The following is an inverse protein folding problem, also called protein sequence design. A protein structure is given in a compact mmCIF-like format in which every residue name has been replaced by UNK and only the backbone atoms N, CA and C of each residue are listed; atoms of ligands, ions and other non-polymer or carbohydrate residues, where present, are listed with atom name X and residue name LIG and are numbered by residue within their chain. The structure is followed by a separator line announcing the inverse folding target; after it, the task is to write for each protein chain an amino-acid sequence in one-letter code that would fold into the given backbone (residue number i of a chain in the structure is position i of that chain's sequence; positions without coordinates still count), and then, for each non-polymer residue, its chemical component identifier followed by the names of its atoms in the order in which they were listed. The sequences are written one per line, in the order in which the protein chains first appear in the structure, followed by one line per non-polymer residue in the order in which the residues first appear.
data_IF_936495137479
#
_entry.id   IF_936495137479
#
_cell.length_a   1.000
_cell.length_b   1.000
_cell.length_c   1.000
_cell.angle_alpha   90.00
_cell.angle_beta   90.00
_cell.angle_gamma   90.00
#
_symmetry.space_group_name_H-M   'P 1'
#
loop_
_entity.id
_entity.type
_entity.pdbx_description
1 polymer ?
#
# COMPACT_ATOMS: atom_id res chain seq x y z
N UNK A 1 -32.90 -20.76 -5.97
CA UNK A 1 -32.22 -20.38 -4.67
C UNK A 1 -30.92 -20.48 -5.02
N UNK A 2 -29.93 -19.90 -5.71
CA UNK A 2 -28.85 -19.42 -6.53
C UNK A 2 -27.60 -20.55 -6.06
N UNK A 3 -26.74 -21.32 -7.03
CA UNK A 3 -25.43 -20.29 -7.49
C UNK A 3 -25.23 -21.04 -8.88
N UNK A 4 -25.52 -20.26 -10.34
CA UNK A 4 -24.99 -19.84 -11.23
C UNK A 4 -24.34 -21.79 -12.23
N UNK A 5 -24.59 -21.20 -13.18
CA UNK A 5 -24.91 -21.60 -14.80
C UNK A 5 -23.32 -22.55 -15.29
N UNK A 6 -21.99 -21.88 -14.66
CA UNK A 6 -20.73 -21.48 -15.16
C UNK A 6 -20.40 -23.09 -15.23
N UNK A 7 -20.88 -23.95 -14.72
CA UNK A 7 -20.10 -25.68 -14.85
C UNK A 7 -19.91 -26.06 -16.20
N UNK A 8 -20.90 -25.43 -17.12
CA UNK A 8 -20.88 -25.81 -19.17
C UNK A 8 -20.48 -25.20 -19.56
N UNK A 9 -19.01 -24.86 -19.52
CA UNK A 9 -17.68 -24.90 -20.74
C UNK A 9 -16.45 -24.64 -20.29
N UNK A 10 -15.82 -25.29 -19.93
CA UNK A 10 -13.97 -25.32 -19.71
C UNK A 10 -13.49 -25.57 -20.82
N UNK A 11 -12.78 -24.48 -21.57
CA UNK A 11 -12.61 -24.43 -22.80
C UNK A 11 -10.81 -24.43 -22.20
N UNK A 12 -10.22 -25.48 -22.91
CA UNK A 12 -8.61 -25.41 -22.91
C UNK A 12 -8.19 -24.52 -24.32
N UNK A 13 -7.56 -23.86 -23.50
CA UNK A 13 -6.67 -22.74 -24.50
C UNK A 13 -4.89 -22.96 -24.48
N UNK A 14 -4.54 -22.93 -25.63
CA UNK A 14 -2.95 -23.04 -25.24
C UNK A 14 -2.46 -21.56 -25.62
N UNK A 15 -1.66 -21.23 -24.46
CA UNK A 15 -1.19 -19.66 -24.38
C UNK A 15 0.49 -19.48 -24.48
N UNK A 16 0.87 -19.02 -25.13
CA UNK A 16 2.43 -18.77 -25.15
C UNK A 16 2.67 -17.86 -24.51
N UNK A 17 3.25 -18.04 -23.64
CA UNK A 17 4.04 -16.96 -22.43
C UNK A 17 5.38 -16.61 -22.48
N UNK A 18 5.90 -15.56 -22.09
CA UNK A 18 7.20 -15.19 -21.50
C UNK A 18 7.56 -16.28 -20.81
N UNK A 19 9.30 -16.35 -20.70
CA UNK A 19 9.98 -17.06 -19.83
C UNK A 19 9.56 -16.79 -18.38
N UNK A 20 9.86 -15.16 -18.48
CA UNK A 20 9.92 -14.51 -17.00
C UNK A 20 8.51 -14.95 -16.34
N UNK A 21 7.48 -14.35 -17.20
CA UNK A 21 6.06 -14.58 -16.60
C UNK A 21 5.86 -16.20 -16.03
N UNK A 22 6.16 -17.17 -16.66
CA UNK A 22 6.37 -18.47 -16.61
C UNK A 22 6.90 -18.57 -15.07
N UNK A 23 8.46 -18.37 -14.53
CA UNK A 23 8.72 -18.09 -13.17
C UNK A 23 8.04 -17.44 -12.12
N UNK A 24 7.44 -16.35 -12.97
CA UNK A 24 6.47 -14.92 -11.89
C UNK A 24 5.33 -16.02 -11.40
N UNK A 25 4.40 -16.38 -11.96
CA UNK A 25 3.35 -17.41 -12.07
C UNK A 25 3.90 -18.82 -11.23
N UNK A 26 4.86 -19.73 -11.09
CA UNK A 26 4.85 -20.72 -10.58
C UNK A 26 5.94 -20.48 -9.23
N UNK A 27 6.05 -18.94 -8.77
CA UNK A 27 6.67 -18.58 -7.96
C UNK A 27 5.16 -18.28 -6.70
N UNK A 28 4.43 -17.50 -7.85
CA UNK A 28 2.88 -16.96 -7.12
C UNK A 28 2.10 -18.52 -6.60
N UNK A 29 1.66 -19.09 -7.34
CA UNK A 29 1.20 -20.18 -7.30
C UNK A 29 1.80 -21.21 -5.91
N UNK A 30 3.61 -21.35 -5.90
CA UNK A 30 3.93 -21.86 -4.56
C UNK A 30 3.70 -20.93 -3.43
N UNK A 31 3.67 -19.52 -3.25
CA UNK A 31 3.18 -18.85 -2.51
C UNK A 31 2.17 -18.96 -1.97
N UNK A 32 0.82 -19.15 -2.77
CA UNK A 32 -0.25 -18.82 -2.67
C UNK A 32 -0.87 -20.64 -1.92
N UNK A 33 -0.24 -21.68 -3.08
CA UNK A 33 -0.54 -22.98 -2.06
C UNK A 33 -1.29 -23.40 -3.50
N UNK A 34 -1.42 -22.84 -4.45
CA UNK A 34 -2.45 -22.91 -5.70
C UNK A 34 -2.18 -23.15 -6.62
N UNK A 35 -2.54 -24.30 -7.75
CA UNK A 35 -2.11 -24.83 -9.17
C UNK A 35 -1.66 -23.85 -10.26
N UNK A 36 -1.12 -23.73 -11.31
CA UNK A 36 -0.29 -22.82 -12.13
C UNK A 36 -1.58 -22.50 -12.70
N UNK A 37 -2.42 -23.27 -13.45
CA UNK A 37 -3.37 -22.17 -13.90
C UNK A 37 -4.44 -21.84 -13.12
N UNK A 38 -4.73 -21.99 -12.10
CA UNK A 38 -5.66 -21.07 -10.57
C UNK A 38 -4.71 -19.54 -10.67
N UNK A 39 -3.46 -20.17 -10.43
CA UNK A 39 -2.55 -18.72 -10.44
C UNK A 39 -2.47 -17.67 -11.98
N UNK A 40 -2.64 -18.71 -13.31
CA UNK A 40 -2.89 -18.10 -14.08
C UNK A 40 -4.15 -17.07 -14.61
N UNK A 41 -5.61 -17.90 -14.39
CA UNK A 41 -6.78 -17.45 -14.69
C UNK A 41 -7.26 -16.11 -13.43
N UNK A 42 -6.14 -16.35 -12.17
CA UNK A 42 -6.70 -15.36 -11.38
C UNK A 42 -5.78 -14.01 -11.36
N UNK A 43 -4.26 -13.69 -12.07
CA UNK A 43 -3.73 -12.99 -12.59
C UNK A 43 -4.62 -12.37 -13.78
N UNK A 44 -5.30 -13.22 -14.67
CA UNK A 44 -5.63 -12.68 -16.24
C UNK A 44 -6.96 -11.70 -15.64
N UNK A 45 -7.77 -12.32 -14.28
CA UNK A 45 -8.99 -12.20 -14.20
C UNK A 45 -8.84 -10.34 -13.35
N UNK A 46 -7.69 -10.82 -12.72
CA UNK A 46 -6.90 -9.22 -12.15
C UNK A 46 -6.98 -8.21 -13.18
N UNK A 47 -6.16 -8.34 -13.97
CA UNK A 47 -5.28 -7.97 -15.02
C UNK A 47 -6.35 -7.45 -15.63
N UNK A 48 -7.50 -7.82 -16.30
CA UNK A 48 -8.68 -7.81 -16.86
C UNK A 48 -9.64 -6.75 -16.10
N UNK A 49 -10.06 -6.70 -14.74
CA UNK A 49 -10.54 -6.05 -14.15
C UNK A 49 -9.95 -4.93 -13.47
N UNK A 50 -8.23 -4.45 -13.80
CA UNK A 50 -7.98 -3.45 -13.09
C UNK A 50 -8.19 -2.42 -14.16
N UNK A 51 -8.63 -2.47 -15.46
CA UNK A 51 -9.25 -1.25 -15.88
C UNK A 51 -7.77 -0.25 -15.79
N UNK A 52 -8.83 0.98 -16.49
CA UNK A 52 -8.51 2.10 -16.05
C UNK A 52 -8.43 2.88 -14.30
N UNK A 53 -8.15 1.40 -13.82
CA UNK A 53 -8.05 2.40 -12.15
C UNK A 53 -7.71 3.40 -11.90
N UNK A 54 -8.30 4.81 -11.55
CA UNK A 54 -7.21 5.74 -11.11
C UNK A 54 -6.19 5.70 -10.24
N UNK A 55 -5.07 6.34 -10.44
CA UNK A 55 -4.09 6.31 -9.29
C UNK A 55 -3.98 6.41 -7.70
N UNK A 56 -4.07 5.73 -7.26
CA UNK A 56 -4.57 5.99 -5.43
C UNK A 56 -3.79 7.21 -5.25
N UNK A 57 -4.80 8.38 -4.57
CA UNK A 57 -4.32 9.39 -3.83
C UNK A 57 -4.71 9.62 -2.26
N UNK A 58 -3.72 9.96 -1.62
CA UNK A 58 -3.60 10.36 -0.31
C UNK A 58 -4.24 11.72 -0.47
N UNK A 59 -5.38 11.85 0.43
CA UNK A 59 -5.42 13.02 0.92
C UNK A 59 -4.92 13.84 1.92
N UNK A 60 -4.47 15.05 1.82
CA UNK A 60 -3.35 15.95 2.73
C UNK A 60 -4.99 16.37 3.67
N UNK A 61 -4.31 16.60 4.64
CA UNK A 61 -4.72 17.25 6.07
C UNK A 61 -4.04 18.40 6.35
N UNK A 62 -4.07 19.85 6.82
CA UNK A 62 -3.44 20.53 7.56
C UNK A 62 -3.42 20.04 8.87
N UNK A 63 -2.17 19.78 9.73
CA UNK A 63 -2.05 19.50 11.04
C UNK A 63 -1.82 20.59 11.81
N UNK A 64 -2.66 22.05 11.24
CA UNK A 64 -2.70 23.07 12.16
C UNK A 64 -1.06 24.05 12.41
N UNK A 65 -0.01 24.11 11.64
CA UNK A 65 0.96 24.34 12.49
C UNK A 65 1.09 25.74 12.26
N UNK A 66 1.46 26.23 13.11
CA UNK A 66 1.91 28.08 12.86
C UNK A 66 2.99 28.37 12.19
N UNK A 67 3.08 29.44 10.90
CA UNK A 67 3.44 29.53 9.57
C UNK A 67 5.02 29.98 10.05
N UNK A 68 5.44 30.63 11.59
CA UNK A 68 6.61 30.81 11.91
C UNK A 68 7.16 29.49 12.72
N UNK A 69 6.89 28.75 12.40
CA UNK A 69 7.36 27.15 13.37
C UNK A 69 8.34 26.60 12.30
N UNK A 70 9.74 26.56 12.17
CA UNK A 70 10.33 25.60 10.90
C UNK A 70 10.83 24.57 11.61
N UNK A 71 10.03 23.47 11.15
CA UNK A 71 10.03 22.09 11.60
C UNK A 71 11.21 21.18 11.30
N UNK A 72 11.93 22.18 10.05
CA UNK A 72 13.47 21.21 9.77
C UNK A 72 14.20 21.27 11.02
N UNK A 73 13.91 22.64 11.83
CA UNK A 73 14.99 22.00 13.14
C UNK A 73 14.30 21.89 14.45
N UNK A 74 13.36 20.97 14.03
CA UNK A 74 12.18 20.41 15.53
C UNK A 74 13.53 19.61 16.46
N UNK A 75 14.46 19.02 16.37
CA UNK A 75 15.80 19.24 17.50
C UNK A 75 15.65 20.35 17.95
N UNK A 76 15.77 21.53 17.56
CA UNK A 76 16.56 22.70 18.17
C UNK A 76 15.13 23.42 18.85
N UNK A 77 13.81 23.14 18.74
CA UNK A 77 13.06 23.60 18.62
C UNK A 77 12.71 23.54 20.27
N UNK A 78 12.87 21.86 20.14
CA UNK A 78 12.73 20.95 21.04
C UNK A 78 13.46 21.46 22.40
N UNK A 79 14.86 21.75 22.15
CA UNK A 79 15.59 22.17 23.30
C UNK A 79 15.34 23.45 23.58
N UNK A 80 14.80 24.30 22.59
CA UNK A 80 14.60 25.77 23.08
C UNK A 80 13.38 25.66 24.37
N UNK A 81 12.20 25.07 23.85
CA UNK A 81 11.32 24.79 24.77
C UNK A 81 11.50 24.41 26.12
N UNK A 82 12.15 23.24 26.04
CA UNK A 82 12.56 22.99 27.03
C UNK A 82 13.64 23.81 28.12
N UNK A 83 14.39 24.88 27.39
CA UNK A 83 15.14 25.08 28.15
C UNK A 83 14.25 26.91 29.11
N UNK A 84 13.19 27.25 28.12
CA UNK A 84 12.56 27.68 28.64
C UNK A 84 11.41 27.79 29.72
N UNK A 85 11.47 26.38 29.74
CA UNK A 85 10.55 25.83 31.03
C UNK A 85 11.11 25.23 32.19
N UNK A 86 12.64 25.18 31.68
CA UNK A 86 13.45 24.86 32.84
C UNK A 86 13.86 26.33 33.60
N UNK A 87 14.01 27.13 32.97
CA UNK A 87 14.21 28.89 33.28
C UNK A 87 13.11 29.08 34.39
N UNK A 88 11.90 28.78 33.56
CA UNK A 88 10.62 29.55 34.50
C UNK A 88 10.26 28.73 35.79
N UNK A 89 10.62 27.40 35.91
CA UNK A 89 10.92 26.02 36.73
C UNK A 89 11.67 27.21 38.35
N UNK A 90 12.56 27.32 37.66
CA UNK A 90 13.86 28.34 38.56
C UNK A 90 13.17 29.61 39.40
N UNK A 91 12.67 30.15 38.19
CA UNK A 91 11.89 31.22 39.05
C UNK A 91 10.75 31.16 39.57
N UNK A 92 10.06 30.22 39.33
CA UNK A 92 9.34 29.97 40.50
C UNK A 92 9.26 29.56 41.65
N UNK A 93 10.51 28.75 42.17
CA UNK A 93 11.55 28.43 43.53
C UNK A 93 11.92 29.45 44.43
N UNK A 94 12.07 30.75 43.84
CA UNK A 94 12.52 31.89 44.33
C UNK A 94 11.95 32.56 45.17
#
# INVERSE_FOLDING_TARGET
MWRDDAMMRNVHTKVTLEPDLIVKLRSLARKHGISFDQALNDALRAGVAAGDVPPYRLPTRALGLRRAIDLNKGLQLAGDLEDAETIRKLELRN
#
